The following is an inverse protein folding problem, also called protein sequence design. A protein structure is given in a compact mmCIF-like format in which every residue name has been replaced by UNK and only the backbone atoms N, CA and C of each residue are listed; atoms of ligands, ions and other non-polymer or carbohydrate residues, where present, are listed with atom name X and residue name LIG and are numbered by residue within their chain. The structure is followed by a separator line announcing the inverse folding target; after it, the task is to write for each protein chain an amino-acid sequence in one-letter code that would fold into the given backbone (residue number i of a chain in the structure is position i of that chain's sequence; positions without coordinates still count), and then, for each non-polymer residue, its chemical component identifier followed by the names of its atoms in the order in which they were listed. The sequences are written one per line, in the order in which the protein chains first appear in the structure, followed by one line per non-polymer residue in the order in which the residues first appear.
data_IF_176288308799
#
_entry.id   IF_176288308799
#
_cell.length_a   1.000
_cell.length_b   1.000
_cell.length_c   1.000
_cell.angle_alpha   90.00
_cell.angle_beta   90.00
_cell.angle_gamma   90.00
#
_symmetry.space_group_name_H-M   'P 1'
#
loop_
_entity.id
_entity.type
_entity.pdbx_description
1 polymer ?
#
# COMPACT_ATOMS: atom_id res chain seq x y z
N UNK A 1 -17.75 -12.68 7.28
CA UNK A 1 -17.68 -13.55 6.12
C UNK A 1 -16.55 -12.55 5.11
N UNK A 2 -15.75 -12.98 4.67
CA UNK A 2 -14.62 -12.03 4.00
C UNK A 2 -15.11 -12.00 2.50
N UNK A 3 -14.49 -10.68 1.81
CA UNK A 3 -14.91 -10.68 0.30
C UNK A 3 -13.82 -9.75 -0.24
N UNK A 4 -13.00 -10.35 -1.26
CA UNK A 4 -11.79 -9.30 -1.96
C UNK A 4 -12.28 -9.07 -3.36
N UNK A 5 -12.36 -7.78 -3.19
CA UNK A 5 -12.90 -7.38 -4.82
C UNK A 5 -11.94 -5.83 -5.66
N UNK A 6 -12.14 -5.81 -6.45
CA UNK A 6 -11.34 -4.90 -7.33
C UNK A 6 -12.44 -3.44 -7.38
N UNK A 7 -12.26 -2.67 -6.73
CA UNK A 7 -13.01 -1.32 -7.09
C UNK A 7 -12.85 -0.28 -8.74
N UNK A 8 -13.80 -0.02 -9.38
CA UNK A 8 -14.02 -0.51 -10.51
C UNK A 8 -14.22 1.43 -10.95
N UNK A 9 -14.87 2.34 -10.00
CA UNK A 9 -15.12 3.37 -10.38
C UNK A 9 -15.51 4.00 -8.57
N UNK A 10 -16.03 5.52 -8.68
CA UNK A 10 -15.45 6.20 -7.49
C UNK A 10 -14.61 5.81 -6.46
N UNK A 11 -13.11 5.72 -6.64
CA UNK A 11 -12.18 5.16 -5.83
C UNK A 11 -12.07 6.23 -4.86
N UNK A 12 -12.56 7.25 -4.68
CA UNK A 12 -12.29 8.29 -4.02
C UNK A 12 -13.55 8.29 -2.62
N UNK A 13 -14.42 7.30 -2.92
CA UNK A 13 -14.91 7.28 -1.60
C UNK A 13 -14.34 6.28 -1.03
N UNK A 14 -13.29 6.15 -0.52
CA UNK A 14 -12.74 5.37 0.23
C UNK A 14 -10.86 6.61 0.65
N UNK A 15 -11.20 7.43 0.32
CA UNK A 15 -10.27 8.51 0.46
C UNK A 15 -9.97 8.92 2.31
N UNK A 16 -10.68 8.50 2.73
CA UNK A 16 -10.49 8.72 4.05
C UNK A 16 -8.94 7.74 4.50
N UNK A 17 -9.17 5.98 4.20
CA UNK A 17 -8.41 5.27 4.07
C UNK A 17 -7.40 5.44 3.34
N UNK A 18 -7.54 6.04 2.09
CA UNK A 18 -6.14 6.37 1.44
C UNK A 18 -4.74 7.50 2.27
N UNK A 19 -5.93 8.46 2.23
CA UNK A 19 -4.96 9.49 3.23
C UNK A 19 -3.90 8.72 4.70
N UNK A 20 -4.80 8.08 5.28
CA UNK A 20 -4.20 7.31 6.21
C UNK A 20 -2.50 6.49 6.16
N UNK A 21 -2.56 6.44 4.80
CA UNK A 21 -1.35 5.75 4.09
C UNK A 21 -0.57 6.69 3.47
N UNK A 22 -1.08 7.79 2.85
CA UNK A 22 -0.35 8.46 2.16
C UNK A 22 -1.27 10.04 2.69
N UNK A 23 -0.47 10.91 3.30
CA UNK A 23 -1.20 12.21 4.11
C UNK A 23 -1.64 12.88 2.38
N UNK A 24 -1.49 12.87 1.21
CA UNK A 24 -1.13 13.97 0.79
C UNK A 24 -2.60 13.62 -0.76
N UNK A 25 -3.73 14.19 -0.70
CA UNK A 25 -4.44 13.67 -1.64
C UNK A 25 -3.93 14.19 -2.89
N UNK A 26 -2.62 15.09 -3.64
CA UNK A 26 -2.00 15.23 -4.18
C UNK A 26 -1.28 14.44 -5.00
N UNK A 27 -0.90 14.04 -3.69
CA UNK A 27 -0.06 12.97 -3.58
C UNK A 27 -0.81 11.36 -4.69
N UNK A 28 -1.90 10.87 -3.83
CA UNK A 28 -2.61 10.38 -4.30
C UNK A 28 -3.69 9.91 -5.50
N UNK A 29 -3.59 11.52 -5.85
CA UNK A 29 -4.55 11.75 -7.19
C UNK A 29 -3.18 10.92 -8.43
N UNK A 30 -1.93 11.32 -8.37
CA UNK A 30 -0.91 10.76 -9.43
C UNK A 30 -1.23 9.43 -9.27
N UNK A 31 -1.74 8.23 -8.26
CA UNK A 31 -1.97 6.86 -8.45
C UNK A 31 -2.73 6.54 -8.90
N UNK A 32 -4.01 7.05 -7.84
CA UNK A 32 -5.28 6.39 -8.35
C UNK A 32 -5.86 6.16 -9.44
N UNK A 33 -6.13 7.01 -9.87
CA UNK A 33 -7.39 6.85 -11.18
C UNK A 33 -6.39 5.91 -12.38
N UNK A 34 -5.19 5.65 -12.98
CA UNK A 34 -4.40 5.02 -13.07
C UNK A 34 -4.05 3.62 -12.71
N UNK A 35 -3.70 3.61 -11.26
CA UNK A 35 -4.10 2.36 -10.95
C UNK A 35 -4.96 1.15 -10.28
N UNK A 36 -5.08 0.44 -10.08
CA UNK A 36 -6.02 -0.49 -9.86
C UNK A 36 -6.59 -1.06 -8.41
N UNK A 37 -7.42 -0.60 -7.73
CA UNK A 37 -7.58 -0.56 -6.91
C UNK A 37 -8.57 -1.70 -5.78
N UNK A 38 -7.84 -2.43 -5.05
CA UNK A 38 -8.85 -3.40 -4.22
C UNK A 38 -9.27 -3.03 -2.95
N UNK A 39 -10.74 -3.87 -2.49
CA UNK A 39 -11.28 -3.42 -0.70
C UNK A 39 -10.62 -5.29 -0.62
N UNK A 40 -10.66 -5.18 0.62
CA UNK A 40 -11.50 -6.46 1.95
C UNK A 40 -12.38 -6.04 2.28
N UNK A 41 -13.57 -6.84 2.63
CA UNK A 41 -14.55 -7.18 3.13
C UNK A 41 -14.65 -7.58 4.19
N UNK A 42 -15.33 -7.14 5.73
CA UNK A 42 -15.43 -8.18 6.68
C UNK A 42 -16.80 -8.12 7.51
N UNK A 43 -17.67 -8.94 6.87
CA UNK A 43 -18.87 -8.75 7.59
C UNK A 43 -19.89 -7.31 7.33
N UNK A 44 -19.24 -6.89 6.10
CA UNK A 44 -19.96 -6.03 5.49
C UNK A 44 -19.50 -4.75 5.33
N UNK A 45 -18.26 -4.64 5.85
CA UNK A 45 -17.22 -3.47 6.19
C UNK A 45 -16.25 -3.50 5.28
N UNK A 46 -15.85 -2.46 5.22
CA UNK A 46 -14.42 -2.41 4.42
C UNK A 46 -13.34 -2.56 5.42
N UNK A 47 -11.97 -3.10 5.50
CA UNK A 47 -11.46 -2.99 6.56
C UNK A 47 -10.39 -3.16 6.08
N UNK A 48 -9.71 -2.83 4.43
CA UNK A 48 -8.61 -2.81 3.74
C UNK A 48 -8.68 -2.35 2.98
N UNK A 49 -7.62 -1.64 2.35
CA UNK A 49 -7.81 -0.87 0.96
C UNK A 49 -6.42 -0.93 0.27
N UNK A 50 -6.01 -1.41 -1.04
CA UNK A 50 -5.18 -1.04 -1.61
C UNK A 50 -5.18 -1.04 -3.19
N UNK A 51 -4.04 0.46 -3.78
CA UNK A 51 -3.92 0.21 -5.45
C UNK A 51 -2.70 -0.14 -5.54
N UNK A 52 -2.70 -0.49 -6.57
CA UNK A 52 -1.65 -0.88 -7.28
C UNK A 52 -1.28 -0.29 -8.68
N UNK A 53 -0.32 -0.17 -8.88
CA UNK A 53 0.10 0.49 -10.06
C UNK A 53 0.24 0.17 -11.70
N UNK A 54 0.56 0.18 -12.47
CA UNK A 54 0.38 -0.22 -13.93
C UNK A 54 1.60 -1.36 -13.67
N UNK A 55 2.99 -1.17 -13.10
CA UNK A 55 3.99 -1.19 -12.85
C UNK A 55 4.51 -2.12 -12.17
N UNK A 56 3.15 -3.08 -11.47
CA UNK A 56 3.17 -3.76 -10.15
C UNK A 56 3.77 -3.21 -9.02
N UNK A 57 3.90 -1.72 -8.89
CA UNK A 57 3.90 -1.42 -7.56
C UNK A 57 2.90 -0.98 -6.86
N UNK A 58 2.88 -1.38 -5.45
CA UNK A 58 1.93 -1.63 -4.51
C UNK A 58 2.13 0.58 -4.05
N UNK A 59 1.32 1.05 -3.93
CA UNK A 59 0.87 2.41 -3.85
C UNK A 59 0.74 2.79 -3.10
N UNK A 60 -0.49 2.24 -2.31
CA UNK A 60 -0.93 2.68 -0.68
C UNK A 60 -1.30 0.95 -0.52
N UNK A 61 -1.93 1.39 0.98
CA UNK A 61 -2.13 -0.05 2.05
C UNK A 61 -2.37 0.61 2.96
N UNK A 62 -3.64 0.12 3.25
CA UNK A 62 -4.51 0.64 4.54
C UNK A 62 -5.02 -0.18 4.98
N UNK A 63 -5.14 -0.57 6.39
CA UNK A 63 -5.96 -1.13 7.15
C UNK A 63 -6.58 -0.49 7.97
N UNK A 64 -7.88 -0.60 8.29
CA UNK A 64 -8.73 0.28 9.01
C UNK A 64 -8.70 0.43 10.46
N UNK A 65 -8.03 1.82 10.89
CA UNK A 65 -7.54 1.38 12.26
C UNK A 65 -8.02 0.46 13.36
N UNK A 66 -9.77 0.33 13.54
CA UNK A 66 -10.11 -0.96 14.25
C UNK A 66 -10.20 -1.97 14.20
N UNK A 67 -9.50 -2.66 12.58
CA UNK A 67 -8.90 -3.91 12.39
C UNK A 67 -7.47 -4.05 12.07
N UNK A 68 -6.90 -3.21 12.42
CA UNK A 68 -5.07 -3.49 12.72
C UNK A 68 -4.81 -4.42 13.96
N UNK A 69 -3.55 -5.01 13.55
CA UNK A 69 -3.34 -6.10 14.30
C UNK A 69 -3.82 -7.41 14.38
N UNK A 70 -4.74 -7.68 13.43
CA UNK A 70 -5.39 -8.90 13.05
C UNK A 70 -4.84 -9.76 11.51
N UNK A 71 -3.48 -9.02 11.42
CA UNK A 71 -3.36 -10.00 10.07
C UNK A 71 -4.32 -9.98 8.95
N UNK A 72 -4.90 -8.90 8.51
CA UNK A 72 -5.27 -8.16 7.74
C UNK A 72 -4.73 -7.55 6.51
N UNK A 73 -3.69 -6.76 6.65
CA UNK A 73 -2.69 -6.57 5.80
C UNK A 73 -2.32 -7.52 5.29
N UNK A 74 -1.44 -8.34 5.92
CA UNK A 74 -0.61 -10.05 5.12
C UNK A 74 -1.33 -10.41 4.34
N UNK A 75 -2.82 -10.15 4.91
CA UNK A 75 -4.03 -10.97 3.99
C UNK A 75 -4.14 -10.47 2.81
N UNK A 76 -4.00 -9.26 2.59
CA UNK A 76 -4.41 -8.16 1.72
C UNK A 76 -3.25 -8.57 0.99
N UNK A 77 -1.88 -8.53 1.48
CA UNK A 77 -0.89 -9.07 0.37
C UNK A 77 -0.84 -10.35 -0.40
N UNK A 78 -1.27 -11.24 0.83
CA UNK A 78 -1.38 -12.33 -0.09
C UNK A 78 -2.16 -12.80 -1.08
N UNK A 79 -3.65 -12.12 -1.26
CA UNK A 79 -4.36 -12.04 -2.28
C UNK A 79 -4.09 -11.24 -3.10
N UNK A 80 -3.11 -9.88 -3.26
CA UNK A 80 -2.29 -9.36 -4.47
C UNK A 80 -1.63 -10.01 -5.08
N UNK A 81 -0.90 -10.85 -4.30
CA UNK A 81 0.21 -11.49 -4.63
C UNK A 81 -0.54 -12.83 -6.24
N UNK A 82 -1.30 -13.41 -5.32
CA UNK A 82 -1.71 -14.10 -6.47
C UNK A 82 -2.59 -13.78 -7.56
N UNK A 83 -3.28 -13.09 -7.31
CA UNK A 83 -4.25 -11.71 -8.31
C UNK A 83 -2.93 -11.47 -9.29
N UNK A 84 -1.91 -10.98 -8.96
CA UNK A 84 -0.83 -10.33 -9.64
C UNK A 84 0.02 -12.05 -10.89
N UNK A 85 -0.49 -12.98 -10.17
CA UNK A 85 0.71 -14.09 -10.34
C UNK A 85 0.67 -14.31 -11.91
N UNK A 86 1.68 -14.29 -12.69
CA UNK A 86 0.87 -14.54 -14.20
C UNK A 86 1.40 -13.30 -14.86
N UNK A 87 1.19 -12.41 -14.09
CA UNK A 87 1.23 -10.56 -14.38
C UNK A 87 2.43 -10.15 -14.57
N UNK A 88 3.01 -10.20 -13.35
CA UNK A 88 4.27 -9.61 -12.51
C UNK A 88 4.95 -10.51 -12.65
N UNK A 89 6.47 -10.27 -12.82
CA UNK A 89 7.46 -11.33 -12.19
C UNK A 89 7.50 -10.56 -10.33
N UNK A 90 7.41 -9.37 -9.84
CA UNK A 90 7.45 -9.42 -8.76
C UNK A 90 6.29 -8.23 -8.24
N UNK A 91 5.88 -7.94 -7.28
CA UNK A 91 5.08 -6.89 -6.32
C UNK A 91 6.20 -6.39 -5.99
N UNK A 92 5.81 -4.94 -6.19
CA UNK A 92 6.96 -3.62 -5.20
C UNK A 92 6.44 -3.00 -4.69
N UNK A 93 7.47 -2.33 -3.19
CA UNK A 93 6.53 -1.26 -2.82
C UNK A 93 7.61 -0.38 -1.92
N UNK A 94 7.44 0.85 -1.87
CA UNK A 94 8.07 2.32 -1.54
C UNK A 94 7.79 1.88 -0.07
N UNK A 95 8.17 2.36 0.87
CA UNK A 95 7.65 2.74 2.50
C UNK A 95 9.27 3.01 2.89
N UNK A 96 8.89 3.83 3.62
CA UNK A 96 9.52 4.75 4.93
C UNK A 96 10.66 3.38 5.67
N UNK A 97 11.29 4.48 6.42
CA UNK A 97 12.35 2.97 7.70
C UNK A 97 11.53 2.27 8.39
N UNK A 98 10.52 2.93 8.51
CA UNK A 98 9.36 2.16 9.94
C UNK A 98 8.59 1.15 9.54
N UNK A 99 8.16 1.00 8.26
CA UNK A 99 7.43 -0.03 7.20
C UNK A 99 8.12 -1.30 6.71
N UNK A 100 9.52 -1.04 7.08
CA UNK A 100 10.68 -2.21 6.24
C UNK A 100 10.55 -3.76 7.05
N UNK A 101 10.06 -3.33 8.23
CA UNK A 101 9.92 -5.07 9.24
C UNK A 101 8.48 -5.47 8.94
N UNK A 102 7.76 -4.98 8.34
CA UNK A 102 6.06 -5.03 8.30
C UNK A 102 6.06 -5.91 6.92
N UNK A 103 6.87 -5.31 5.73
CA UNK A 103 6.92 -5.93 4.43
C UNK A 103 7.88 -7.48 4.34
N UNK A 104 9.17 -7.53 4.97
CA UNK A 104 9.89 -8.29 4.85
C UNK A 104 9.30 -9.74 5.63
N UNK A 105 8.11 -8.76 6.71
CA UNK A 105 7.36 -10.28 7.62
C UNK A 105 6.47 -10.82 6.35
N UNK A 106 6.02 -10.11 5.09
CA UNK A 106 5.26 -10.57 4.37
C UNK A 106 5.91 -11.37 3.28
N UNK A 107 7.31 -11.43 3.30
CA UNK A 107 7.99 -12.18 2.00
C UNK A 107 8.78 -11.22 1.20
N UNK A 108 9.05 -9.76 1.19
CA UNK A 108 9.57 -8.59 0.51
C UNK A 108 10.80 -8.94 0.85
N UNK A 109 11.59 -8.62 -0.08
CA UNK A 109 13.04 -8.53 -0.14
C UNK A 109 13.55 -6.72 0.02
N UNK A 110 14.74 -6.39 0.53
CA UNK A 110 15.15 -4.73 -0.03
C UNK A 110 15.61 -5.26 -1.72
N UNK A 111 15.13 -3.81 -2.43
CA UNK A 111 15.62 -3.18 -3.55
C UNK A 111 16.31 -2.13 -3.86
N UNK A 112 15.98 -1.51 -3.32
CA UNK A 112 16.53 -0.19 -3.37
C UNK A 112 16.72 1.07 -2.28
N UNK A 113 17.12 2.07 -2.33
CA UNK A 113 16.35 3.03 -1.63
C UNK A 113 16.77 4.40 -2.34
N UNK A 114 15.71 5.40 -2.46
CA UNK A 114 15.55 6.49 -2.94
C UNK A 114 15.98 7.53 -1.85
N UNK A 115 16.90 8.14 -2.07
CA UNK A 115 17.61 9.07 -0.11
C UNK A 115 16.56 11.15 -0.87
N UNK A 116 15.79 10.72 0.49
CA UNK A 116 15.05 12.11 0.58
C UNK A 116 14.20 12.15 -0.22
N UNK A 117 13.20 10.88 -0.11
CA UNK A 117 12.09 11.13 -1.16
C UNK A 117 10.77 11.93 -0.76
N UNK A 118 11.23 11.85 0.90
CA UNK A 118 9.68 12.41 1.38
C UNK A 118 9.67 13.82 1.53
N UNK A 119 11.13 14.53 2.08
CA UNK A 119 11.20 15.84 1.76
C UNK A 119 11.43 15.97 1.07
N UNK A 120 11.85 15.55 -0.36
CA UNK A 120 11.98 16.12 -1.92
C UNK A 120 9.95 16.23 -2.20
N UNK A 121 9.61 15.59 -2.00
CA UNK A 121 8.44 15.41 -2.75
C UNK A 121 6.83 15.70 -1.92
N UNK A 122 7.33 16.36 -0.13
CA UNK A 122 5.82 16.42 0.02
C UNK A 122 6.22 17.57 0.91
N UNK A 123 5.19 18.88 0.94
CA UNK A 123 5.44 20.27 0.94
C UNK A 123 5.83 19.98 2.82
N UNK A 124 5.39 18.86 3.36
CA UNK A 124 5.50 19.37 5.15
C UNK A 124 6.24 18.15 5.46
N UNK A 125 7.01 17.92 6.90
CA UNK A 125 6.96 16.81 7.21
C UNK A 125 6.49 15.59 7.60
N UNK A 126 6.83 14.44 7.13
CA UNK A 126 5.83 13.25 7.00
C UNK A 126 6.42 12.58 8.27
N UNK A 127 5.63 12.05 8.79
CA UNK A 127 6.02 11.40 10.26
C UNK A 127 5.14 10.14 10.44
N UNK A 128 6.04 8.61 10.78
CA UNK A 128 5.29 7.92 10.87
C UNK A 128 5.64 6.68 12.11
N UNK A 129 5.21 6.58 12.98
CA UNK A 129 5.45 6.21 14.61
C UNK A 129 6.38 6.71 15.22
N UNK A 130 6.27 7.98 15.08
CA UNK A 130 6.73 8.76 16.03
C UNK A 130 8.30 9.66 15.09
N UNK A 131 8.57 8.94 13.75
CA UNK A 131 10.03 9.19 13.38
C UNK A 131 9.72 10.05 12.03
N UNK A 132 10.82 10.96 11.34
CA UNK A 132 10.37 11.97 10.45
C UNK A 132 10.52 10.91 9.37
N UNK A 133 9.98 10.79 8.16
CA UNK A 133 9.77 9.89 6.75
C UNK A 133 10.77 10.88 6.00
N UNK A 134 11.99 10.35 5.67
CA UNK A 134 13.11 11.25 4.59
C UNK A 134 13.32 10.42 3.72
N UNK A 135 13.93 8.87 3.85
CA UNK A 135 13.87 8.39 2.66
C UNK A 135 12.82 7.66 2.31
N UNK A 136 12.76 6.69 0.79
CA UNK A 136 11.80 5.70 0.28
C UNK A 136 12.62 4.52 0.14
N UNK A 137 12.12 3.13 1.00
CA UNK A 137 12.92 2.19 0.74
C UNK A 137 12.28 1.55 -0.08
N UNK A 138 12.70 0.80 -1.11
CA UNK A 138 12.24 -0.39 -2.41
C UNK A 138 12.14 -1.59 -1.68
N UNK A 139 11.08 -2.24 -1.35
CA UNK A 139 11.28 -3.65 -1.89
C UNK A 139 10.35 -4.53 -2.51
N UNK A 140 10.89 -6.12 -2.48
CA UNK A 140 9.82 -6.55 -3.59
C UNK A 140 9.57 -8.13 -3.07
N UNK A 141 8.80 -8.36 -3.59
CA UNK A 141 8.35 -9.75 -3.64
C UNK A 141 7.91 -10.88 -5.20
N UNK A 142 8.28 -11.77 -5.10
CA UNK A 142 8.87 -12.58 -6.27
C UNK A 142 7.15 -13.56 -6.20
N UNK A 143 6.48 -13.27 -7.06
CA UNK A 143 4.86 -13.99 -7.15
C UNK A 143 5.08 -15.44 -7.90
N UNK A 144 6.30 -15.91 -8.46
CA UNK A 144 5.98 -17.14 -9.01
C UNK A 144 6.51 -18.15 -7.63
#
# INVERSE_FOLDING_TARGET
MEHFEQVTGNKKQYLELLLLADPSEEMVDKYLETGEMFILIQQGKVVCEAVVDPCGELKNLTVDPLFQKKGIGTKMLDLLSKHYQGKFNFLYVGTSDSGVAFYEKCGFQYSHRVKNFFTDHYPAPIFDNGEQCVDMIYLKRKLS
#
